data_IF_576549978406
#
_entry.id   IF_576549978406
#
_cell.length_a   1.000
_cell.length_b   1.000
_cell.length_c   1.000
_cell.angle_alpha   90.00
_cell.angle_beta   90.00
_cell.angle_gamma   90.00
#
_symmetry.space_group_name_H-M   'P 1'
#
loop_
_entity.id
_entity.type
_entity.pdbx_description
1 polymer ?
#
# COMPACT_ATOMS: atom_id res chain seq x y z
N UNK A 1 -18.22 -28.32 6.31
CA UNK A 1 -17.39 -26.84 5.75
C UNK A 1 -15.64 -27.83 5.55
N UNK A 2 -15.53 -27.88 4.27
CA UNK A 2 -13.93 -28.33 4.68
C UNK A 2 -13.43 -27.21 4.54
N UNK A 3 -12.09 -27.66 5.83
CA UNK A 3 -11.22 -26.82 5.90
C UNK A 3 -10.67 -27.36 4.88
N UNK A 4 -9.96 -26.13 3.90
CA UNK A 4 -8.88 -26.24 3.06
C UNK A 4 -7.68 -26.20 3.84
N UNK A 5 -6.87 -26.89 3.74
CA UNK A 5 -5.58 -27.19 4.38
C UNK A 5 -5.11 -26.03 3.59
N UNK A 6 -4.01 -25.42 3.70
CA UNK A 6 -3.31 -24.96 2.67
C UNK A 6 -2.05 -25.53 2.67
N UNK A 7 -1.99 -26.29 1.66
CA UNK A 7 -0.56 -27.28 1.30
C UNK A 7 0.47 -26.43 1.83
N UNK A 8 1.28 -27.12 1.65
CA UNK A 8 2.82 -26.48 2.40
C UNK A 8 3.62 -25.95 1.32
N UNK A 9 2.75 -24.19 0.97
CA UNK A 9 3.90 -23.20 0.35
C UNK A 9 5.41 -22.48 0.93
N UNK A 10 6.34 -22.06 0.56
CA UNK A 10 7.71 -22.40 1.21
C UNK A 10 7.22 -20.99 1.65
N UNK A 11 8.49 -19.96 2.11
CA UNK A 11 8.65 -18.64 2.98
C UNK A 11 7.84 -17.26 2.38
N UNK A 12 7.03 -17.61 1.56
CA UNK A 12 5.74 -16.97 0.75
C UNK A 12 4.90 -17.28 1.58
N UNK A 13 4.29 -17.87 2.73
CA UNK A 13 2.71 -18.59 2.70
C UNK A 13 2.00 -17.87 3.42
N UNK A 14 1.76 -16.23 3.85
CA UNK A 14 1.07 -15.63 4.47
C UNK A 14 0.81 -14.53 3.44
N UNK A 15 1.14 -14.24 2.33
CA UNK A 15 0.39 -13.51 1.71
C UNK A 15 -1.33 -13.35 1.20
N UNK A 16 -2.63 -13.27 2.97
CA UNK A 16 -3.48 -13.15 2.24
C UNK A 16 -4.02 -12.05 1.14
N UNK A 17 -5.03 -12.92 0.08
CA UNK A 17 -5.67 -11.78 -1.08
C UNK A 17 -6.49 -10.63 -0.11
N UNK A 18 -6.27 -9.46 -0.32
CA UNK A 18 -6.94 -8.07 -0.09
C UNK A 18 -8.19 -8.16 0.25
N UNK A 19 -8.94 -8.20 1.20
CA UNK A 19 -10.02 -8.35 1.30
C UNK A 19 -11.14 -7.80 0.45
N UNK A 20 -12.42 -8.41 -0.19
CA UNK A 20 -12.95 -8.18 -1.06
C UNK A 20 -13.98 -7.00 -0.24
N UNK A 21 -15.18 -5.74 -0.81
CA UNK A 21 -15.80 -4.99 -0.27
C UNK A 21 -17.17 -5.23 -0.12
N UNK A 22 -17.49 -6.51 -0.38
CA UNK A 22 -18.62 -7.36 -0.75
C UNK A 22 -19.70 -6.33 -1.37
N UNK A 23 -19.64 -5.14 -2.55
CA UNK A 23 -20.46 -4.41 -3.18
C UNK A 23 -20.00 -5.03 -5.00
N UNK A 24 -21.29 -4.81 -5.56
CA UNK A 24 -21.41 -5.06 -7.20
C UNK A 24 -20.15 -4.22 -7.86
N UNK A 25 -19.37 -5.12 -8.68
CA UNK A 25 -18.50 -4.07 -9.73
C UNK A 25 -19.39 -2.74 -10.74
N UNK A 26 -19.14 -1.70 -10.61
CA UNK A 26 -20.22 -1.01 -11.82
C UNK A 26 -20.02 -1.35 -12.82
N UNK A 27 -21.41 -1.29 -13.66
CA UNK A 27 -21.24 -1.86 -14.87
C UNK A 27 -21.15 -1.24 -15.73
N UNK A 28 -20.27 0.34 -15.50
CA UNK A 28 -19.56 1.13 -16.59
C UNK A 28 -18.06 0.76 -16.28
N UNK A 29 -17.73 0.10 -15.63
CA UNK A 29 -16.28 -0.77 -15.32
C UNK A 29 -16.12 -1.88 -15.79
N UNK A 30 -17.52 -2.40 -16.06
CA UNK A 30 -17.34 -4.07 -16.71
C UNK A 30 -17.35 -3.92 -18.42
N UNK A 31 -18.39 -2.47 -18.79
CA UNK A 31 -18.46 -2.20 -20.36
C UNK A 31 -17.25 -1.69 -20.62
N UNK A 32 -16.25 -1.39 -19.75
CA UNK A 32 -14.99 -0.58 -20.21
C UNK A 32 -14.01 -1.92 -20.57
N UNK A 33 -14.05 -2.94 -19.47
CA UNK A 33 -13.24 -4.54 -19.60
C UNK A 33 -13.89 -4.99 -20.69
N UNK A 34 -15.33 -5.33 -21.01
CA UNK A 34 -15.85 -5.70 -22.40
C UNK A 34 -14.99 -5.07 -23.33
N UNK A 35 -15.73 -4.02 -23.32
CA UNK A 35 -15.02 -3.56 -24.85
C UNK A 35 -13.26 -3.35 -25.07
N UNK A 36 -12.20 -4.04 -23.90
CA UNK A 36 -11.24 -3.77 -24.13
C UNK A 36 -10.54 -5.15 -24.23
N UNK A 37 -11.41 -6.49 -23.94
CA UNK A 37 -11.46 -7.98 -24.27
C UNK A 37 -11.06 -8.29 -25.56
N UNK A 38 -11.25 -7.44 -26.93
CA UNK A 38 -10.72 -7.78 -27.93
C UNK A 38 -9.88 -7.44 -28.57
N UNK A 39 -8.72 -6.65 -27.77
CA UNK A 39 -8.01 -5.65 -28.29
C UNK A 39 -6.46 -6.85 -28.21
N UNK A 40 -6.05 -7.00 -29.01
CA UNK A 40 -4.93 -8.33 -29.18
C UNK A 40 -3.67 -7.30 -28.47
N UNK A 41 -3.35 -6.21 -28.97
CA UNK A 41 -2.29 -5.72 -28.04
C UNK A 41 -1.78 -5.76 -26.67
N UNK A 42 -0.77 -6.06 -26.31
CA UNK A 42 -0.52 -6.61 -25.03
C UNK A 42 -0.19 -4.98 -24.05
N UNK A 43 -0.23 -4.47 -22.77
CA UNK A 43 -0.15 -3.65 -21.88
C UNK A 43 1.58 -3.91 -21.78
N UNK A 44 2.32 -2.54 -22.24
CA UNK A 44 3.60 -2.31 -21.92
C UNK A 44 4.52 -3.16 -20.41
N UNK A 45 5.31 -3.14 -19.79
CA UNK A 45 5.63 -3.51 -18.82
C UNK A 45 5.68 -1.93 -18.07
N UNK A 46 5.47 -1.72 -17.07
CA UNK A 46 5.80 -0.46 -16.42
C UNK A 46 3.95 0.26 -17.09
N UNK A 47 2.85 -0.19 -17.95
CA UNK A 47 1.88 0.61 -17.99
C UNK A 47 2.23 1.19 -19.11
N UNK A 48 1.23 1.80 -20.21
CA UNK A 48 1.31 2.30 -21.31
C UNK A 48 0.57 3.83 -21.22
N UNK A 49 0.57 4.44 -22.25
CA UNK A 49 0.44 6.05 -21.81
C UNK A 49 -1.14 6.08 -21.55
N UNK A 50 -2.25 5.99 -21.80
CA UNK A 50 -3.21 6.26 -21.36
C UNK A 50 -3.40 6.22 -19.51
N UNK A 51 -2.48 4.58 -19.08
CA UNK A 51 -2.86 4.62 -17.80
C UNK A 51 -2.24 5.51 -17.21
N UNK A 52 -0.61 4.91 -17.51
CA UNK A 52 0.38 6.43 -16.78
C UNK A 52 0.26 7.59 -17.19
N UNK A 53 -1.19 8.23 -17.99
CA UNK A 53 -1.23 9.59 -17.75
C UNK A 53 -2.65 9.77 -16.86
N UNK A 54 -3.76 9.01 -16.67
CA UNK A 54 -4.44 8.38 -15.77
C UNK A 54 -3.86 7.95 -14.24
N UNK A 55 -2.67 7.88 -13.91
CA UNK A 55 -2.24 7.65 -12.75
C UNK A 55 -1.64 9.00 -12.27
N UNK A 56 -0.83 10.00 -12.86
CA UNK A 56 -0.76 11.46 -13.07
C UNK A 56 -1.54 12.32 -12.54
N UNK A 57 -3.00 11.81 -13.26
CA UNK A 57 -3.80 12.81 -12.61
C UNK A 57 -4.55 12.67 -11.40
N UNK A 58 -4.46 11.01 -11.44
CA UNK A 58 -4.79 10.65 -9.85
C UNK A 58 -4.32 11.05 -8.51
N UNK A 59 -3.12 11.20 -9.03
CA UNK A 59 -1.89 12.15 -7.96
C UNK A 59 -2.40 13.57 -7.79
N UNK A 60 -2.31 14.05 -9.40
CA UNK A 60 -2.44 15.58 -9.47
C UNK A 60 -3.87 16.14 -8.40
N UNK A 61 -4.51 15.13 -8.30
CA UNK A 61 -6.01 15.38 -8.02
C UNK A 61 -5.72 15.52 -6.44
N UNK A 62 -4.71 14.89 -5.46
CA UNK A 62 -4.30 14.67 -4.76
C UNK A 62 -3.33 15.42 -4.08
N UNK A 63 -2.88 16.45 -4.77
CA UNK A 63 -1.73 17.88 -4.80
C UNK A 63 -0.41 16.89 -4.79
N UNK A 64 -0.34 15.96 -5.86
CA UNK A 64 0.92 14.98 -5.43
C UNK A 64 1.62 15.44 -7.15
N UNK A 65 2.49 16.01 -7.44
CA UNK A 65 2.87 16.55 -8.71
C UNK A 65 3.60 14.83 -9.16
N UNK A 66 2.64 14.26 -10.48
CA UNK A 66 3.30 13.37 -11.01
C UNK A 66 3.82 13.46 -12.10
N UNK A 67 4.80 12.59 -12.75
CA UNK A 67 5.07 13.07 -14.50
C UNK A 67 5.21 11.28 -15.23
N UNK A 68 5.08 11.31 -16.67
CA UNK A 68 4.74 10.63 -16.97
C UNK A 68 6.18 9.45 -17.09
N UNK A 69 7.05 10.00 -17.03
CA UNK A 69 8.30 9.31 -17.37
C UNK A 69 9.08 9.14 -15.66
N UNK A 70 8.14 8.98 -14.61
CA UNK A 70 8.60 8.77 -13.17
C UNK A 70 7.49 7.88 -12.48
N UNK A 71 5.98 7.46 -13.67
CA UNK A 71 5.01 6.64 -12.94
C UNK A 71 5.38 5.02 -13.38
N UNK A 72 5.14 3.89 -13.16
CA UNK A 72 5.69 2.95 -13.06
C UNK A 72 3.22 1.89 -12.80
N UNK A 73 3.31 0.93 -13.54
CA UNK A 73 2.20 0.26 -13.19
C UNK A 73 2.78 -0.87 -13.07
N UNK A 74 1.84 -1.93 -12.39
CA UNK A 74 2.26 -3.47 -12.74
C UNK A 74 0.41 -3.83 -12.08
N UNK A 75 1.05 -5.66 -11.90
CA UNK A 75 -0.24 -6.41 -11.34
C UNK A 75 -0.19 -6.35 -10.15
N UNK A 76 -0.56 -5.52 -9.23
CA UNK A 76 -1.07 -5.39 -7.86
C UNK A 76 0.37 -4.52 -7.33
N UNK A 77 0.31 -4.43 -5.86
CA UNK A 77 1.31 -3.49 -5.41
C UNK A 77 2.17 -4.25 -5.26
N UNK A 78 2.17 -5.71 -4.33
CA UNK A 78 3.24 -7.27 -4.65
C UNK A 78 4.50 -6.96 -5.45
N UNK A 79 4.05 -7.00 -7.09
CA UNK A 79 5.16 -7.01 -7.67
C UNK A 79 5.56 -5.13 -7.97
N UNK A 80 5.29 -4.13 -7.42
CA UNK A 80 6.04 -3.01 -7.28
C UNK A 80 7.07 -2.91 -6.19
N UNK A 81 6.22 -3.54 -5.03
CA UNK A 81 7.19 -3.75 -3.67
C UNK A 81 8.42 -4.41 -3.90
N UNK A 82 8.51 -5.66 -4.52
CA UNK A 82 9.50 -6.76 -5.17
C UNK A 82 10.16 -5.93 -6.23
N UNK A 83 9.76 -5.12 -7.25
CA UNK A 83 10.68 -4.47 -8.00
C UNK A 83 11.42 -3.23 -7.38
N UNK A 84 10.90 -2.84 -6.58
CA UNK A 84 11.28 -1.48 -5.52
C UNK A 84 12.25 -2.42 -4.77
N UNK A 85 12.37 -3.52 -3.62
CA UNK A 85 13.06 -3.79 -3.34
C UNK A 85 14.38 -4.85 -3.57
N UNK A 86 13.99 -4.97 -5.11
CA UNK A 86 15.29 -5.94 -5.79
C UNK A 86 16.23 -4.64 -6.18
N UNK A 87 15.69 -3.31 -6.74
CA UNK A 87 16.23 -2.18 -7.12
C UNK A 87 16.92 -1.42 -6.38
N UNK A 88 16.42 -1.45 -4.73
CA UNK A 88 17.27 -1.04 -4.06
C UNK A 88 18.10 -1.59 -2.83
N UNK A 89 17.77 -2.67 -2.74
CA UNK A 89 18.43 -4.15 -2.12
C UNK A 89 18.77 -3.29 -0.57
N UNK A 90 19.44 -3.86 0.22
CA UNK A 90 19.61 -3.73 1.44
C UNK A 90 18.77 -4.29 2.25
N UNK A 91 18.65 -3.74 3.12
CA UNK A 91 17.43 -4.41 4.47
C UNK A 91 16.50 -3.74 4.54
N UNK A 92 15.17 -4.13 4.65
CA UNK A 92 13.66 -3.37 4.85
C UNK A 92 13.54 -3.34 6.34
N UNK A 93 13.06 -2.02 6.88
CA UNK A 93 12.14 -1.87 8.09
C UNK A 93 10.87 -1.64 7.80
N UNK A 94 9.98 -2.03 8.33
CA UNK A 94 8.65 -2.02 8.68
C UNK A 94 8.32 -1.46 9.77
N UNK A 95 7.01 -0.47 10.03
CA UNK A 95 6.01 -1.06 11.35
C UNK A 95 6.11 -2.20 11.96
N UNK A 96 5.45 -1.97 12.98
CA UNK A 96 4.95 -3.37 13.55
C UNK A 96 3.62 -2.95 14.54
N UNK A 97 2.24 -3.52 14.61
CA UNK A 97 2.35 -4.53 12.94
C UNK A 97 2.17 -3.95 11.72
N UNK A 98 2.43 -4.57 10.64
CA UNK A 98 2.52 -3.76 9.60
C UNK A 98 1.44 -4.80 8.23
N UNK A 99 1.16 -4.52 7.04
CA UNK A 99 0.30 -5.34 6.03
C UNK A 99 1.27 -6.65 5.70
N UNK A 100 0.74 -7.73 6.02
CA UNK A 100 1.10 -8.89 6.44
C UNK A 100 1.76 -9.36 4.66
N UNK A 101 1.63 -8.81 3.79
CA UNK A 101 1.94 -8.63 2.05
C UNK A 101 3.51 -8.44 2.40
N UNK A 102 4.20 -7.05 3.01
CA UNK A 102 5.68 -6.69 2.93
C UNK A 102 6.42 -7.55 3.10
N UNK A 103 6.39 -8.18 4.14
CA UNK A 103 7.94 -9.33 4.41
C UNK A 103 7.54 -9.93 4.06
N UNK A 104 6.94 -10.89 2.86
CA UNK A 104 7.30 -12.41 2.23
C UNK A 104 8.03 -11.85 1.23
N UNK A 105 7.96 -10.65 0.69
CA UNK A 105 8.66 -10.09 -0.71
C UNK A 105 10.20 -9.80 -0.82
N UNK A 106 10.50 -9.38 0.94
CA UNK A 106 11.66 -8.95 0.91
C UNK A 106 12.39 -10.38 1.22
N UNK A 107 11.98 -11.69 1.92
CA UNK A 107 12.16 -12.26 2.37
C UNK A 107 12.69 -13.54 1.01
N UNK A 108 11.63 -13.31 -0.24
CA UNK A 108 12.02 -13.57 -1.53
C UNK A 108 13.52 -13.57 -1.80
N UNK A 109 13.65 -12.38 -1.64
CA UNK A 109 15.19 -11.38 -2.40
C UNK A 109 16.09 -12.13 -0.99
N UNK A 110 15.94 -13.00 -0.38
CA UNK A 110 17.08 -12.67 0.95
C UNK A 110 17.48 -11.76 1.76
N UNK A 111 16.47 -11.17 2.25
CA UNK A 111 16.57 -10.29 2.37
C UNK A 111 16.00 -9.60 3.97
N UNK A 112 16.80 -9.46 5.00
CA UNK A 112 16.28 -8.90 6.26
C UNK A 112 15.21 -8.50 6.39
N UNK A 113 14.55 -8.60 7.20
CA UNK A 113 12.83 -7.43 7.31
C UNK A 113 12.86 -7.36 8.93
N UNK A 114 13.25 -6.05 9.35
CA UNK A 114 13.03 -5.50 10.81
C UNK A 114 12.15 -4.72 10.93
N UNK A 115 11.23 -5.70 12.27
CA UNK A 115 10.27 -4.63 12.69
C UNK A 115 10.01 -3.69 13.36
N UNK A 116 10.06 -2.40 13.58
CA UNK A 116 10.62 -1.30 14.34
C UNK A 116 8.16 -1.31 14.96
N UNK A 117 8.63 -0.98 16.53
CA UNK A 117 7.46 -0.88 17.19
C UNK A 117 6.50 0.39 15.98
N UNK A 118 5.11 0.64 16.42
CA UNK A 118 4.55 1.85 16.00
C UNK A 118 4.04 1.86 17.46
N UNK A 119 4.14 3.86 17.68
CA UNK A 119 3.50 4.43 18.81
C UNK A 119 2.06 4.18 19.54
N UNK A 120 1.70 4.68 20.27
CA UNK A 120 0.56 4.54 21.04
C UNK A 120 -0.81 4.74 20.00
N UNK A 121 -0.55 6.18 18.94
CA UNK A 121 -1.47 7.25 18.72
C UNK A 121 -2.06 6.48 17.46
N UNK A 122 -1.26 5.91 16.72
CA UNK A 122 -1.21 4.64 15.17
C UNK A 122 -0.34 3.86 14.89
N UNK A 123 -1.03 2.99 13.92
CA UNK A 123 -0.43 1.98 12.97
C UNK A 123 0.60 2.91 11.67
N UNK A 124 0.99 1.74 11.25
CA UNK A 124 1.42 2.42 9.65
C UNK A 124 2.23 3.01 9.46
N UNK A 125 2.75 3.45 11.03
CA UNK A 125 4.24 4.99 10.64
C UNK A 125 5.16 3.87 12.31
N UNK A 126 6.29 3.68 12.32
CA UNK A 126 7.20 3.52 13.10
C UNK A 126 7.37 4.53 14.24
N UNK A 127 7.37 4.25 15.32
CA UNK A 127 7.79 5.30 16.59
C UNK A 127 9.34 5.85 15.77
N UNK A 128 9.56 7.16 16.01
CA UNK A 128 10.95 7.63 15.71
C UNK A 128 11.98 7.08 16.03
N UNK A 129 12.11 7.11 17.87
CA UNK A 129 13.02 7.02 18.45
C UNK A 129 13.34 5.60 17.75
N UNK A 130 12.56 4.45 18.20
CA UNK A 130 12.49 2.98 17.90
C UNK A 130 13.34 2.34 16.79
N UNK A 131 12.79 3.44 15.70
CA UNK A 131 13.39 3.61 14.03
C UNK A 131 14.85 4.02 14.49
N UNK A 132 15.27 4.84 14.99
CA UNK A 132 16.61 5.13 14.58
C UNK A 132 17.69 4.45 15.41
N UNK A 133 17.10 3.93 16.92
CA UNK A 133 17.63 2.46 17.92
C UNK A 133 18.01 1.87 17.00
N UNK A 134 16.76 1.02 16.35
CA UNK A 134 16.96 -0.28 15.29
C UNK A 134 18.09 -0.10 14.02
N UNK A 135 17.75 1.43 13.55
CA UNK A 135 18.85 1.61 12.53
C UNK A 135 20.48 1.23 13.07
N UNK A 136 20.24 2.24 14.10
CA UNK A 136 21.79 1.90 14.87
C UNK A 136 22.25 0.36 14.75
N UNK A 137 21.51 -0.23 15.84
CA UNK A 137 21.46 -1.83 16.32
C UNK A 137 21.67 -2.93 15.16
N UNK A 138 21.23 -2.17 13.43
CA UNK A 138 20.90 -3.32 12.60
C UNK A 138 22.78 -3.06 12.26
N UNK A 139 23.10 -1.44 12.08
CA UNK A 139 24.17 -1.29 11.30
C UNK A 139 25.57 -1.93 12.23
N UNK A 140 25.03 -1.29 13.65
CA UNK A 140 26.17 -1.86 14.53
C UNK A 140 26.65 -3.86 14.39
N UNK A 141 25.49 -4.41 14.08
CA UNK A 141 25.32 -5.69 13.47
C UNK A 141 26.22 -6.38 12.30
N UNK A 142 26.37 -5.18 11.39
CA UNK A 142 27.00 -5.13 9.92
C UNK A 142 26.09 -5.18 8.83
N UNK A 143 24.47 -5.13 9.38
CA UNK A 143 23.55 -4.75 8.09
C UNK A 143 23.69 -3.34 7.49
N UNK A 144 22.56 -3.44 6.57
CA UNK A 144 22.35 -2.80 5.25
C UNK A 144 21.51 -1.96 5.40
N UNK A 145 20.67 -1.09 6.47
CA UNK A 145 19.42 -0.33 6.32
C UNK A 145 19.52 0.16 5.16
N UNK A 146 18.34 0.14 4.39
CA UNK A 146 18.26 0.96 3.07
C UNK A 146 16.72 1.26 3.08
N UNK A 147 15.86 0.53 3.03
CA UNK A 147 14.32 0.96 2.91
C UNK A 147 13.41 0.54 3.89
N UNK A 148 12.74 1.61 4.20
CA UNK A 148 11.26 1.82 5.19
C UNK A 148 10.45 1.99 4.64
N UNK A 149 9.58 0.56 4.53
CA UNK A 149 7.86 1.05 4.01
C UNK A 149 6.77 1.15 5.36
N UNK A 150 6.28 2.42 5.16
CA UNK A 150 5.31 2.52 5.68
C UNK A 150 3.83 2.88 4.93
N UNK A 151 2.88 3.13 5.74
CA UNK A 151 1.29 3.23 5.28
C UNK A 151 0.53 4.44 5.86
N UNK A 152 0.14 5.36 4.80
CA UNK A 152 -0.39 6.48 5.51
C UNK A 152 -2.15 6.33 6.38
N UNK A 153 -2.89 5.40 5.47
CA UNK A 153 -3.78 5.15 6.41
C UNK A 153 -3.67 3.15 6.37
N UNK A 154 -3.47 2.60 7.77
CA UNK A 154 -2.99 1.59 8.20
C UNK A 154 -3.72 0.00 7.93
N UNK A 155 -3.50 -0.82 6.80
CA UNK A 155 -3.49 -2.28 7.05
C UNK A 155 -2.15 -2.78 8.22
N UNK A 156 -2.50 -3.26 9.49
CA UNK A 156 -4.31 -3.64 9.54
C UNK A 156 -4.96 -2.53 10.81
N UNK A 157 -3.95 -2.23 11.27
CA UNK A 157 -4.65 -0.95 12.53
C UNK A 157 -5.62 -0.37 11.99
N UNK A 158 -5.96 -0.19 10.56
CA UNK A 158 -6.87 0.80 10.03
C UNK A 158 -7.30 2.32 10.63
N UNK A 159 -5.83 2.61 11.40
CA UNK A 159 -5.50 4.26 11.66
C UNK A 159 -5.17 5.12 10.33
N UNK A 160 -5.20 6.15 10.84
CA UNK A 160 -4.27 7.14 9.81
C UNK A 160 -3.31 7.75 10.74
N UNK A 161 -2.07 7.71 10.48
CA UNK A 161 -1.11 8.61 11.01
C UNK A 161 -1.54 9.93 10.93
N UNK A 162 -1.53 10.16 12.44
CA UNK A 162 -0.93 12.03 13.02
C UNK A 162 -0.21 12.84 11.50
N UNK A 163 -0.54 14.18 11.10
CA UNK A 163 1.07 14.50 11.16
C UNK A 163 1.75 14.90 11.21
N UNK A 164 1.71 15.08 12.58
CA UNK A 164 3.29 14.89 13.38
C UNK A 164 4.02 13.69 13.73
N UNK A 165 3.13 12.72 14.04
CA UNK A 165 3.81 11.35 13.88
C UNK A 165 4.92 10.91 12.57
N UNK A 166 3.51 11.51 11.49
CA UNK A 166 4.30 11.34 9.99
C UNK A 166 5.21 12.51 9.92
N UNK A 167 5.52 13.40 10.30
CA UNK A 167 6.37 14.26 9.98
C UNK A 167 7.96 13.54 10.70
N UNK A 168 7.99 13.65 12.22
CA UNK A 168 8.63 12.69 12.87
C UNK A 168 9.37 11.57 12.30
N UNK A 169 8.52 10.99 11.97
CA UNK A 169 9.18 9.52 11.26
C UNK A 169 10.26 9.73 9.78
N UNK A 170 9.23 10.61 9.14
CA UNK A 170 10.10 11.13 7.61
C UNK A 170 11.55 11.46 8.03
N UNK A 171 11.65 12.63 8.50
CA UNK A 171 12.85 13.27 9.30
C UNK A 171 14.14 12.14 9.48
N UNK A 172 13.40 11.26 10.51
CA UNK A 172 13.72 10.22 11.31
C UNK A 172 14.58 9.01 10.61
N UNK A 173 13.68 8.75 9.31
CA UNK A 173 14.09 8.20 8.46
C UNK A 173 15.12 8.49 6.97
N UNK A 174 15.10 9.86 7.00
CA UNK A 174 15.50 10.81 5.78
C UNK A 174 16.94 11.15 6.51
N UNK A 175 16.77 11.31 7.90
CA UNK A 175 18.16 11.69 8.64
C UNK A 175 19.45 10.55 8.35
N UNK A 176 18.79 9.22 8.67
CA UNK A 176 19.76 8.11 8.43
C UNK A 176 19.56 7.38 7.32
N UNK A 177 18.89 7.71 5.93
CA UNK A 177 19.62 7.97 4.65
C UNK A 177 18.80 6.85 3.79
N UNK A 178 17.92 6.30 4.29
CA UNK A 178 16.54 5.40 4.37
C UNK A 178 15.90 6.13 3.10
N UNK A 179 15.62 5.06 1.77
CA UNK A 179 14.49 5.56 1.05
C UNK A 179 13.03 4.77 1.25
N UNK A 180 12.36 6.01 1.10
CA UNK A 180 10.73 5.93 1.76
C UNK A 180 9.90 5.05 0.69
N UNK A 181 9.12 3.93 1.12
CA UNK A 181 7.56 3.56 0.19
C UNK A 181 6.39 3.80 0.90
N UNK A 182 6.12 4.44 0.68
CA UNK A 182 4.68 5.20 0.86
C UNK A 182 3.70 3.97 0.48
N UNK A 183 3.18 3.21 1.12
CA UNK A 183 2.03 2.34 0.98
C UNK A 183 0.46 3.48 0.93
N UNK A 184 0.11 3.93 -0.12
CA UNK A 184 -1.65 4.81 0.12
C UNK A 184 -2.09 3.24 -0.24
N UNK A 185 -2.34 2.17 -0.53
CA UNK A 185 -3.14 1.67 -0.89
C UNK A 185 -4.60 1.55 -0.64
N UNK A 186 -5.08 2.10 0.89
CA UNK A 186 -5.96 2.47 1.45
C UNK A 186 -6.39 4.00 1.59
N UNK A 187 -5.48 5.05 1.25
CA UNK A 187 -6.01 6.41 1.39
C UNK A 187 -6.95 6.94 1.09
N UNK A 188 -7.66 6.38 -0.09
CA UNK A 188 -9.28 6.79 -0.57
C UNK A 188 -10.31 6.48 0.16
N UNK A 189 -9.88 5.92 1.14
CA UNK A 189 -11.20 4.89 2.41
C UNK A 189 -11.00 5.03 3.68
N UNK A 190 -11.04 6.54 3.74
CA UNK A 190 -11.21 7.18 5.32
C UNK A 190 -12.40 7.27 5.47
N UNK A 191 -12.81 7.22 6.79
CA UNK A 191 -14.15 7.02 7.14
C UNK A 191 -14.85 8.04 7.29
N UNK A 192 -14.27 9.18 7.96
CA UNK A 192 -14.09 10.71 8.05
C UNK A 192 -13.80 11.83 7.22
N UNK A 193 -13.43 11.51 5.74
CA UNK A 193 -12.34 12.15 5.08
C UNK A 193 -12.33 13.70 5.45
N UNK A 194 -13.33 14.25 6.04
CA UNK A 194 -13.51 15.87 6.54
C UNK A 194 -13.23 16.18 8.01
N UNK A 195 -12.83 15.16 8.64
CA UNK A 195 -12.37 15.13 10.15
C UNK A 195 -11.17 14.40 10.24
N UNK A 196 -10.80 13.98 9.11
CA UNK A 196 -8.86 12.95 9.11
C UNK A 196 -8.53 13.94 7.95
N UNK A 197 -7.05 14.33 8.54
CA UNK A 197 -6.29 14.90 7.87
C UNK A 197 -5.28 13.62 7.60
N UNK A 198 -5.13 13.30 6.11
CA UNK A 198 -3.86 12.19 5.86
C UNK A 198 -3.39 12.65 5.01
N UNK A 199 -1.64 13.04 5.58
CA UNK A 199 -0.53 13.50 4.97
C UNK A 199 0.00 12.81 3.81
N UNK A 200 0.41 12.08 3.13
CA UNK A 200 1.44 12.13 2.39
C UNK A 200 3.26 12.09 3.09
N UNK A 201 4.23 11.26 2.77
CA UNK A 201 5.46 11.47 2.88
C UNK A 201 6.01 12.64 1.60
N UNK A 202 5.32 11.66 0.44
CA UNK A 202 5.83 12.71 -0.71
C UNK A 202 5.19 14.37 -1.17
N UNK A 203 4.27 14.49 -0.04
CA UNK A 203 4.07 15.93 0.47
C UNK A 203 5.26 16.86 1.01
N UNK A 204 5.78 15.88 1.88
CA UNK A 204 6.98 16.56 2.78
C UNK A 204 8.42 16.22 1.90
N UNK A 205 8.71 15.14 1.62
CA UNK A 205 10.22 14.75 0.70
C UNK A 205 9.69 14.22 -0.43
N UNK A 206 9.42 15.23 -1.85
CA UNK A 206 8.88 14.75 -3.17
C UNK A 206 10.13 13.67 -3.94
N UNK A 207 11.29 14.33 -3.49
CA UNK A 207 12.66 13.48 -3.62
C UNK A 207 13.62 12.79 -2.97
N UNK A 208 12.27 12.03 -2.48
CA UNK A 208 13.07 10.78 -1.61
C UNK A 208 11.54 9.78 -1.50
N UNK A 209 10.71 9.54 -1.42
CA UNK A 209 9.51 8.94 -1.15
C UNK A 209 8.58 8.46 -2.66
N UNK A 210 9.19 6.97 -2.61
CA UNK A 210 8.15 6.16 -3.75
C UNK A 210 6.87 6.20 -3.11
N UNK A 211 5.96 6.45 -3.67
CA UNK A 211 4.29 6.31 -3.19
C UNK A 211 3.88 5.05 -4.42
N UNK A 212 3.28 3.74 -3.64
CA UNK A 212 2.50 2.95 -3.88
C UNK A 212 1.38 2.91 -3.84
N UNK A 213 0.52 2.35 -4.52
CA UNK A 213 -1.08 2.67 -4.75
C UNK A 213 -2.00 1.40 -5.20
N UNK A 214 -2.70 0.11 -4.35
CA UNK A 214 -2.86 -0.58 -5.09
C UNK A 214 -4.26 -0.34 -5.13
N UNK A 215 -4.86 -0.49 -6.32
CA UNK A 215 -6.43 0.22 -7.20
C UNK A 215 -7.32 -0.53 -5.94
N UNK A 216 -7.06 -1.91 -6.04
CA UNK A 216 -7.83 -3.11 -4.95
C UNK A 216 -7.97 -2.29 -3.61
N UNK A 217 -7.53 -1.43 -3.05
CA UNK A 217 -8.01 -0.71 -1.65
C UNK A 217 -9.46 0.16 -2.44
N UNK A 218 -9.15 0.54 -2.76
CA UNK A 218 -10.42 1.35 -3.45
C UNK A 218 -11.44 1.31 -4.62
N UNK A 219 -10.38 1.17 -5.47
CA UNK A 219 -11.15 1.86 -7.06
C UNK A 219 -11.20 0.20 -8.29
N UNK A 220 -10.97 -0.59 -7.70
CA UNK A 220 -10.90 -2.17 -8.42
C UNK A 220 -11.06 -3.44 -7.70
N UNK A 221 -12.05 -4.24 -7.83
CA UNK A 221 -11.94 -5.24 -7.44
C UNK A 221 -10.48 -6.06 -7.22
N UNK A 222 -10.69 -6.91 -5.88
CA UNK A 222 -8.95 -7.23 -5.67
C UNK A 222 -9.15 -8.44 -6.79
N UNK A 223 -9.85 -9.37 -7.40
CA UNK A 223 -9.38 -10.31 -8.41
C UNK A 223 -9.09 -9.25 -9.92
N UNK A 224 -8.93 -7.72 -9.71
CA UNK A 224 -8.36 -7.03 -11.23
C UNK A 224 -6.98 -6.60 -10.77
N UNK A 225 -6.29 -7.53 -10.81
CA UNK A 225 -4.87 -6.68 -10.06
C UNK A 225 -3.99 -5.47 -10.58
N UNK A 226 -4.11 -4.42 -10.47
CA UNK A 226 -3.38 -3.65 -11.12
C UNK A 226 -3.27 -2.35 -9.84
N UNK A 227 -1.76 -1.77 -9.60
CA UNK A 227 -1.49 -1.09 -8.76
C UNK A 227 -0.55 0.10 -9.60
N UNK A 228 -0.24 1.12 -8.87
CA UNK A 228 0.89 2.55 -9.35
C UNK A 228 1.75 2.71 -8.66
N UNK A 229 2.89 3.00 -9.10
CA UNK A 229 3.82 3.94 -7.92
C UNK A 229 4.24 4.84 -8.96
N UNK A 230 4.83 5.99 -8.00
CA UNK A 230 5.21 7.46 -8.16
C UNK A 230 6.99 7.74 -7.64
N UNK A 231 7.51 8.01 -8.35
CA UNK A 231 8.48 8.09 -8.13
C UNK A 231 9.42 9.47 -7.99
N UNK A 232 9.85 9.17 -7.22
CA UNK A 232 10.58 10.92 -6.84
C UNK A 232 11.04 11.90 -8.12
N UNK A 233 11.63 12.88 -8.05
CA UNK A 233 11.69 13.75 -9.21
C UNK A 233 13.03 13.57 -8.72
N UNK A 234 13.88 14.38 -9.98
CA UNK A 234 15.50 13.71 -10.39
C UNK A 234 16.12 12.59 -10.98
N UNK A 235 17.45 12.94 -10.75
CA UNK A 235 18.02 11.83 -11.97
C UNK A 235 18.53 10.59 -10.90
N UNK A 236 18.42 10.65 -9.80
CA UNK A 236 18.33 9.34 -8.77
C UNK A 236 17.02 8.91 -8.52
N UNK A 237 15.73 9.78 -8.50
CA UNK A 237 14.67 9.08 -9.11
C UNK A 237 14.61 8.56 -10.25
N UNK A 238 14.72 9.15 -11.16
CA UNK A 238 14.91 8.16 -12.91
C UNK A 238 15.90 6.67 -12.50
N UNK A 239 16.93 7.02 -12.42
CA UNK A 239 17.99 5.77 -12.60
C UNK A 239 16.60 4.92 -11.38
N UNK A 240 16.19 5.17 -10.16
CA UNK A 240 15.18 3.73 -9.32
C UNK A 240 14.20 3.31 -10.57
N UNK A 241 13.27 4.74 -10.66
CA UNK A 241 12.61 4.02 -12.31
C UNK A 241 12.78 2.84 -13.57
N UNK A 242 14.08 3.17 -13.68
CA UNK A 242 14.12 2.73 -14.86
C UNK A 242 14.62 0.99 -14.29
N UNK A 243 15.69 1.00 -12.80
CA UNK A 243 15.81 -0.11 -12.52
C UNK A 243 14.96 -1.00 -12.14
N UNK A 244 13.41 -0.51 -11.53
CA UNK A 244 12.49 -0.70 -11.57
C UNK A 244 11.66 -1.91 -12.91
N UNK A 245 11.55 -0.87 -13.74
CA UNK A 245 10.79 -1.56 -14.93
C UNK A 245 12.03 -2.42 -15.64
N UNK A 246 13.02 -1.97 -15.08
CA UNK A 246 14.30 -3.77 -15.53
C UNK A 246 13.65 -5.04 -14.50
N UNK A 247 13.34 -4.75 -13.56
CA UNK A 247 13.09 -5.85 -12.52
C UNK A 247 11.64 -6.42 -13.17
N UNK A 248 10.99 -5.80 -12.94
CA UNK A 248 9.30 -5.85 -13.73
C UNK A 248 9.42 -6.36 -14.93
N UNK A 249 10.45 -5.90 -16.17
CA UNK A 249 10.54 -6.65 -17.42
C UNK A 249 10.73 -7.83 -17.14
N UNK A 250 12.20 -8.33 -16.40
CA UNK A 250 12.62 -9.38 -16.13
C UNK A 250 11.67 -10.49 -15.37
N UNK A 251 10.43 -10.02 -14.04
CA UNK A 251 9.67 -10.93 -13.93
C UNK A 251 8.41 -10.97 -14.99
N UNK A 252 8.42 -10.68 -16.59
CA UNK A 252 7.06 -10.58 -17.19
C UNK A 252 5.81 -9.35 -16.68
N UNK A 253 6.14 -9.37 -15.16
CA UNK A 253 5.05 -8.33 -14.51
C UNK A 253 4.43 -6.97 -15.20
N UNK A 254 3.78 -7.36 -16.26
CA UNK A 254 2.90 -6.82 -16.61
C UNK A 254 1.02 -6.55 -16.55
N UNK A 255 0.30 -5.65 -16.11
CA UNK A 255 -1.21 -5.58 -16.04
C UNK A 255 -1.46 -6.25 -17.47
N UNK A 256 -2.90 -7.48 -17.22
CA UNK A 256 -2.91 -7.90 -18.31
C UNK A 256 -4.06 -6.70 -18.78
N UNK A 257 -3.50 -6.80 -20.51
CA UNK A 257 -4.43 -6.23 -21.45
C UNK A 257 -6.06 -5.44 -21.56
N UNK A 258 -6.79 -6.43 -21.23
CA UNK A 258 -8.15 -5.96 -21.12
C UNK A 258 -7.85 -5.19 -19.63
N UNK A 259 -7.29 -5.46 -18.56
CA UNK A 259 -7.57 -4.83 -17.67
C UNK A 259 -6.88 -3.53 -17.14
N UNK A 260 -5.98 -3.32 -18.55
CA UNK A 260 -4.92 -1.73 -18.21
C UNK A 260 -6.73 -0.49 -18.26
N UNK A 261 -7.50 -0.98 -19.30
CA UNK A 261 -8.47 -0.06 -19.84
C UNK A 261 -9.18 0.35 -18.57
N UNK A 262 -10.11 -0.62 -17.59
CA UNK A 262 -10.85 -0.52 -16.57
C UNK A 262 -10.03 0.22 -15.44
N UNK A 263 -8.76 -0.24 -15.49
CA UNK A 263 -7.67 0.39 -14.25
C UNK A 263 -7.57 2.24 -14.59
N UNK A 264 -6.82 2.42 -16.39
CA UNK A 264 -6.75 3.97 -16.30
C UNK A 264 -8.48 4.83 -16.14
N UNK A 265 -9.60 4.02 -16.14
CA UNK A 265 -11.26 4.51 -16.23
C UNK A 265 -11.55 5.18 -14.86
N UNK A 266 -10.56 3.56 -14.05
CA UNK A 266 -11.30 3.79 -12.24
C UNK A 266 -10.25 4.96 -12.07
N UNK A 267 -8.67 5.31 -12.34
CA UNK A 267 -7.78 6.29 -11.57
C UNK A 267 -8.47 7.75 -12.32
N UNK A 268 -9.33 7.56 -13.50
CA UNK A 268 -9.99 9.13 -13.77
C UNK A 268 -10.57 9.07 -12.54
N UNK A 269 -11.21 8.75 -12.03
CA UNK A 269 -12.31 8.91 -11.18
C UNK A 269 -13.89 9.72 -11.74
N UNK A 270 -14.41 8.72 -12.47
CA UNK A 270 -15.60 8.94 -12.98
C UNK A 270 -16.62 8.65 -12.22
N UNK A 271 -17.50 9.32 -11.85
CA UNK A 271 -19.04 9.73 -11.06
C UNK A 271 -19.24 8.33 -10.48
N UNK A 272 -19.68 7.18 -11.56
CA UNK A 272 -19.96 6.09 -11.26
C UNK A 272 -18.48 4.94 -9.79
N UNK A 273 -17.77 5.39 -10.76
CA UNK A 273 -16.36 4.91 -9.37
C UNK A 273 -16.49 5.31 -7.84
N UNK A 274 -16.64 6.91 -8.12
CA UNK A 274 -16.67 7.40 -6.77
C UNK A 274 -17.85 7.42 -5.94
N UNK A 275 -18.97 7.45 -6.54
CA UNK A 275 -20.09 7.14 -5.61
C UNK A 275 -20.21 5.60 -5.14
N UNK A 276 -19.70 4.35 -5.66
CA UNK A 276 -19.00 3.18 -5.62
C UNK A 276 -18.33 3.34 -4.23
N UNK A 277 -17.15 3.97 -4.49
CA UNK A 277 -15.85 4.17 -2.90
C UNK A 277 -16.92 4.33 -2.17
N UNK A 278 -17.36 6.06 -2.60
CA UNK A 278 -18.33 6.52 -1.35
C UNK A 278 -19.47 5.46 -0.40
N UNK A 279 -20.03 5.11 -0.79
CA UNK A 279 -20.97 3.94 -0.79
C UNK A 279 -20.18 2.71 0.33
N UNK A 280 -18.88 2.02 -0.18
CA UNK A 280 -18.03 0.75 0.61
C UNK A 280 -17.44 1.69 1.52
N UNK A 281 -17.09 2.96 1.69
CA UNK A 281 -16.62 3.43 3.01
C UNK A 281 -17.83 3.68 3.99
N UNK A 282 -18.56 4.52 3.47
CA UNK A 282 -19.92 4.57 4.55
C UNK A 282 -20.20 3.39 5.16
N UNK A 283 -20.23 2.00 4.68
CA UNK A 283 -20.43 0.42 5.14
C UNK A 283 -19.86 0.06 5.69
N UNK A 284 -18.68 0.35 5.58
CA UNK A 284 -17.27 -0.31 5.81
C UNK A 284 -17.13 0.51 6.96
N UNK A 285 -16.98 1.79 7.02
CA UNK A 285 -16.88 2.76 8.34
C UNK A 285 -17.99 2.35 9.28
N UNK A 286 -19.61 1.96 9.14
CA UNK A 286 -20.43 1.14 10.10
C UNK A 286 -19.79 0.17 10.79
N UNK A 287 -19.61 -1.34 10.00
CA UNK A 287 -19.36 -2.42 10.18
C UNK A 287 -17.79 -1.77 11.15
N UNK A 288 -17.02 -1.56 10.87
CA UNK A 288 -15.66 -1.05 12.18
C UNK A 288 -16.11 -0.35 13.35
N UNK A 289 -16.89 0.28 13.05
CA UNK A 289 -17.34 1.04 14.05
C UNK A 289 -18.19 -0.05 15.34
N UNK A 290 -19.23 -0.54 14.37
CA UNK A 290 -20.07 -2.00 15.22
C UNK A 290 -18.67 -2.93 16.24
N UNK A 291 -18.09 -3.55 15.01
CA UNK A 291 -17.02 -4.61 15.78
C UNK A 291 -16.43 -3.81 16.43
N UNK A 292 -15.21 -2.44 16.38
CA UNK A 292 -15.02 -1.97 17.39
C UNK A 292 -15.66 -1.90 18.53
N UNK A 293 -16.75 -1.56 18.80
CA UNK A 293 -17.70 -1.53 20.19
C UNK A 293 -17.43 -2.87 20.83
N UNK A 294 -17.92 -3.85 19.47
CA UNK A 294 -17.93 -4.77 20.07
C UNK A 294 -16.74 -5.58 20.89
N UNK A 295 -15.60 -5.30 20.33
CA UNK A 295 -14.25 -5.99 20.85
C UNK A 295 -14.09 -5.49 21.69
N UNK A 296 -13.98 -4.23 22.00
CA UNK A 296 -13.63 -3.38 22.77
C UNK A 296 -14.59 -3.78 24.62
N UNK A 297 -15.63 -3.32 24.27
CA UNK A 297 -16.67 -4.85 25.20
C UNK A 297 -16.17 -5.85 25.76
N UNK A 298 -15.77 -6.51 25.11
CA UNK A 298 -15.38 -7.84 25.05
C UNK A 298 -13.62 -8.11 25.89
N UNK A 299 -13.04 -6.69 26.23
CA UNK A 299 -11.95 -6.20 26.98
C UNK A 299 -10.72 -6.79 26.34
N UNK A 300 -10.88 -6.40 24.84
CA UNK A 300 -9.63 -6.58 23.88
C UNK A 300 -8.88 -5.33 23.92
N UNK A 301 -8.02 -4.97 23.11
CA UNK A 301 -7.29 -3.53 22.81
C UNK A 301 -7.32 -3.28 21.61
N UNK A 302 -8.24 -2.33 20.80
CA UNK A 302 -8.54 -1.94 19.86
C UNK A 302 -8.70 -0.63 19.60
N UNK A 303 -7.89 0.07 18.26
CA UNK A 303 -7.75 1.30 18.06
C UNK A 303 -8.98 1.49 17.41
N UNK A 304 -10.17 3.06 17.01
CA UNK A 304 -11.04 2.84 16.73
C UNK A 304 -10.38 3.00 15.01
N UNK A 305 -10.97 2.61 14.59
CA UNK A 305 -11.06 2.11 13.03
C UNK A 305 -11.17 3.83 12.37
N UNK A 306 -10.51 4.01 11.71
CA UNK A 306 -10.54 5.38 10.43
C UNK A 306 -10.34 5.11 9.43
N UNK A 307 -10.53 4.37 8.47
CA UNK A 307 -10.22 3.87 7.41
C UNK A 307 -10.02 2.14 6.70
N UNK A 308 -10.41 2.36 5.80
CA UNK A 308 -9.84 0.74 5.09
C UNK A 308 -11.22 0.00 5.68
N UNK A 309 -11.54 -0.88 5.77
CA UNK A 309 -12.13 -2.34 6.21
C UNK A 309 -11.76 -3.24 6.74
N UNK A 310 -10.24 -2.93 8.03
CA UNK A 310 -9.99 -3.81 8.76
C UNK A 310 -10.05 -3.57 10.17
N UNK A 311 -9.71 -3.71 11.10
CA UNK A 311 -9.30 -4.00 12.57
C UNK A 311 -8.67 -4.53 13.64
N UNK A 312 -8.08 -4.27 13.74
CA UNK A 312 -6.76 -4.54 14.62
C UNK A 312 -7.51 -4.93 16.13
N UNK A 313 -7.12 -6.01 16.76
CA UNK A 313 -7.59 -6.49 18.02
C UNK A 313 -6.51 -6.95 18.52
N UNK A 314 -6.12 -6.93 19.72
CA UNK A 314 -5.21 -7.51 20.96
C UNK A 314 -5.66 -7.87 21.68
N UNK A 315 -5.99 -9.27 21.57
CA UNK A 315 -6.41 -10.24 22.74
C UNK A 315 -5.29 -10.30 24.01
N UNK A 316 -4.34 -10.01 24.06
CA UNK A 316 -3.28 -9.87 25.06
C UNK A 316 -3.94 -9.98 26.51
N UNK A 317 -4.56 -8.81 26.60
CA UNK A 317 -5.35 -8.80 28.34
C UNK A 317 -6.41 -10.32 28.18
N UNK A 318 -7.06 -10.71 27.20
CA UNK A 318 -8.00 -11.98 27.93
C UNK A 318 -6.95 -13.71 27.86
N UNK A 319 -5.64 -13.00 27.74
CA UNK A 319 -4.72 -14.48 27.46
C UNK A 319 -5.13 -15.31 29.14
N UNK A 320 -5.54 -14.51 30.23
CA UNK A 320 -5.18 -15.49 31.33
C UNK A 320 -6.87 -16.08 31.44
N UNK A 321 -7.81 -15.94 30.45
CA UNK A 321 -9.13 -16.56 30.43
C UNK A 321 -9.63 -17.03 28.96
N UNK A 322 -8.56 -17.32 28.23
CA UNK A 322 -8.65 -18.22 26.90
C UNK A 322 -7.52 -18.90 27.41
#
# INVERSE_FOLDING_TARGET
MRRTDPEGHGPVRYGPSLPEDGLPVPPELTAVLAAAAARADGEPIGGGPELIEAACGYWERRGLSAAPDRVAAGPGAPALLLALTAALGGDVLVPRPCAVWWAPYARLLGRPVFHVPTPAECGGVPDPYALLETVRRVRTEGGDPRLLVLSVADDPTATVAPPEVMHECVEAAAGEGLHLVSDETWRDTLHAPHDTVLLSPAEMLPDQVTVVTDLAGALLPPGWPAAVARFPAGDTGGDLHARVLDVLTALGARIAGPLAAPAAYALGEPEPVTARVAAAVRVHARVAAAVHAAVVAAGTLSRPPQAGRHLYADLGPLRSTL
#
